data_IF_727282358010
#
_entry.id   IF_727282358010
#
_cell.length_a   1.000
_cell.length_b   1.000
_cell.length_c   1.000
_cell.angle_alpha   90.00
_cell.angle_beta   90.00
_cell.angle_gamma   90.00
#
_symmetry.space_group_name_H-M   'P 1'
#
loop_
_entity.id
_entity.type
_entity.pdbx_description
1 polymer ?
#
# COMPACT_ATOMS: atom_id res chain seq x y z
N UNK A 1 -8.47 -15.81 -10.59
CA UNK A 1 -7.93 -15.90 -9.30
C UNK A 1 -9.02 -16.45 -8.42
N UNK A 2 -10.28 -15.88 -8.16
CA UNK A 2 -11.37 -17.06 -7.71
C UNK A 2 -11.11 -18.29 -7.71
N UNK A 3 -11.11 -19.28 -8.84
CA UNK A 3 -11.16 -20.84 -8.97
C UNK A 3 -9.92 -21.04 -8.02
N UNK A 4 -8.68 -20.69 -8.66
CA UNK A 4 -7.30 -21.15 -7.36
C UNK A 4 -7.24 -20.89 -6.18
N UNK A 5 -8.03 -19.84 -5.65
CA UNK A 5 -7.74 -19.03 -4.82
C UNK A 5 -8.82 -19.01 -3.09
N UNK A 6 -10.46 -20.02 -4.25
CA UNK A 6 -11.21 -20.17 -3.06
C UNK A 6 -11.30 -20.38 -1.73
N UNK A 7 -10.58 -21.97 -1.42
CA UNK A 7 -9.90 -22.29 -0.45
C UNK A 7 -9.39 -21.47 0.85
N UNK A 8 -8.46 -20.43 0.28
CA UNK A 8 -7.68 -20.03 0.84
C UNK A 8 -7.90 -18.41 1.01
N UNK A 9 -9.22 -17.75 0.35
CA UNK A 9 -9.32 -16.58 0.73
C UNK A 9 -10.16 -16.49 1.92
N UNK A 10 -9.66 -16.01 3.25
CA UNK A 10 -10.00 -15.31 4.45
C UNK A 10 -10.74 -14.01 3.94
N UNK A 11 -11.66 -13.92 5.46
CA UNK A 11 -12.47 -12.27 4.91
C UNK A 11 -11.40 -11.10 5.25
N UNK A 12 -11.75 -10.35 4.76
CA UNK A 12 -10.56 -8.93 4.74
C UNK A 12 -10.42 -8.85 6.35
N UNK A 13 -9.52 -8.66 7.10
CA UNK A 13 -8.07 -8.13 6.50
C UNK A 13 -7.14 -9.22 6.35
N UNK A 14 -7.63 -10.44 6.02
CA UNK A 14 -6.34 -11.54 6.57
C UNK A 14 -5.93 -12.24 4.75
N UNK A 15 -6.31 -11.67 3.92
CA UNK A 15 -5.89 -12.41 2.73
C UNK A 15 -6.75 -10.93 1.70
N UNK A 16 -5.79 -10.66 1.08
CA UNK A 16 -6.45 -9.52 0.21
C UNK A 16 -5.75 -9.65 -1.43
N UNK A 17 -6.68 -9.87 -2.60
CA UNK A 17 -6.05 -10.14 -3.18
C UNK A 17 -6.55 -9.16 -4.91
N UNK A 18 -5.86 -8.70 -5.69
CA UNK A 18 -5.85 -8.06 -6.23
C UNK A 18 -5.02 -8.38 -8.33
N UNK A 19 -5.53 -8.58 -9.18
CA UNK A 19 -4.28 -8.97 -10.54
C UNK A 19 -3.66 -9.92 -10.08
N UNK A 20 -1.84 -9.52 -9.96
CA UNK A 20 -0.87 -10.38 -9.35
C UNK A 20 -0.60 -10.11 -8.05
N UNK A 21 -1.14 -8.87 -7.52
CA UNK A 21 -0.66 -8.56 -5.76
C UNK A 21 -1.47 -9.69 -5.13
N UNK A 22 -0.83 -9.86 -4.45
CA UNK A 22 -1.16 -10.73 -3.05
C UNK A 22 -0.68 -10.32 -1.60
N UNK A 23 -1.86 -9.96 -0.71
CA UNK A 23 -1.44 -9.17 0.69
C UNK A 23 -1.96 -10.28 1.57
N UNK A 24 -1.20 -11.24 2.26
CA UNK A 24 -1.78 -12.03 3.63
C UNK A 24 -1.44 -11.41 4.65
N UNK A 25 -2.08 -11.73 5.91
CA UNK A 25 -1.79 -11.34 7.09
C UNK A 25 -2.25 -12.25 8.05
N UNK A 26 -1.27 -12.57 9.52
CA UNK A 26 -1.28 -13.78 9.95
C UNK A 26 -1.07 -13.11 11.45
N UNK A 27 -1.86 -13.68 12.47
CA UNK A 27 -1.53 -12.73 14.07
C UNK A 27 -0.17 -13.57 14.38
N UNK A 28 0.08 -14.56 14.15
CA UNK A 28 1.65 -14.83 14.52
C UNK A 28 2.70 -15.00 13.46
N UNK A 29 3.98 -15.23 13.71
CA UNK A 29 4.74 -15.28 12.17
C UNK A 29 4.67 -16.61 11.94
N UNK A 30 4.60 -18.03 12.51
CA UNK A 30 3.85 -18.88 12.67
C UNK A 30 2.88 -19.31 11.61
N UNK A 31 1.73 -18.37 11.89
CA UNK A 31 0.72 -18.82 10.78
C UNK A 31 1.02 -17.42 9.76
N UNK A 32 1.40 -17.05 9.68
CA UNK A 32 2.58 -16.06 8.33
C UNK A 32 3.10 -16.97 7.25
N UNK A 33 4.00 -17.83 8.13
CA UNK A 33 4.71 -18.50 6.97
C UNK A 33 4.30 -19.72 7.22
N UNK A 34 3.21 -20.53 7.50
CA UNK A 34 2.24 -21.26 6.85
C UNK A 34 2.18 -21.03 5.77
N UNK A 35 1.15 -19.78 5.78
CA UNK A 35 0.17 -19.20 4.50
C UNK A 35 0.75 -18.98 3.45
N UNK A 36 1.91 -17.92 3.62
CA UNK A 36 2.46 -18.44 2.68
C UNK A 36 3.12 -19.51 2.05
N UNK A 37 3.72 -20.18 2.96
CA UNK A 37 3.99 -21.72 2.07
C UNK A 37 2.62 -22.31 1.01
N UNK A 38 1.78 -22.60 2.02
CA UNK A 38 0.29 -22.94 1.42
C UNK A 38 0.05 -22.50 0.17
N UNK A 39 0.13 -20.96 0.23
CA UNK A 39 0.06 -19.87 -1.06
C UNK A 39 0.44 -20.60 -2.40
N UNK A 40 1.91 -20.34 -1.85
CA UNK A 40 2.96 -20.72 -2.69
C UNK A 40 2.71 -22.12 -3.61
N UNK A 41 2.81 -23.13 -2.99
CA UNK A 41 2.74 -24.41 -3.34
C UNK A 41 1.06 -24.61 -3.96
N UNK A 42 0.11 -23.89 -3.76
CA UNK A 42 -1.00 -23.48 -4.67
C UNK A 42 -0.78 -22.75 -5.81
N UNK A 43 -0.23 -21.78 -5.81
CA UNK A 43 -0.04 -21.03 -7.20
C UNK A 43 0.57 -22.35 -8.58
N UNK A 44 1.79 -22.62 -7.79
CA UNK A 44 2.50 -23.33 -8.70
C UNK A 44 1.65 -24.71 -9.19
N UNK A 45 0.85 -25.20 -8.54
CA UNK A 45 0.01 -26.19 -8.73
C UNK A 45 -0.62 -25.71 -10.10
N UNK A 46 -0.59 -24.26 -10.47
CA UNK A 46 -1.67 -23.68 -11.87
C UNK A 46 -0.28 -23.04 -12.61
N UNK A 47 0.95 -23.56 -12.07
CA UNK A 47 2.27 -22.62 -13.13
C UNK A 47 2.58 -21.67 -13.00
N UNK A 48 1.67 -20.93 -11.66
CA UNK A 48 2.20 -19.65 -11.49
C UNK A 48 3.21 -19.78 -10.32
N UNK A 49 4.22 -18.83 -10.33
CA UNK A 49 5.28 -18.74 -9.73
C UNK A 49 5.50 -16.90 -8.47
N UNK A 50 5.79 -17.28 -7.27
CA UNK A 50 5.78 -16.51 -6.24
C UNK A 50 7.64 -16.22 -6.62
N UNK A 51 7.07 -14.60 -6.56
CA UNK A 51 8.47 -13.67 -6.74
C UNK A 51 8.96 -12.99 -6.04
N UNK A 52 9.95 -14.05 -5.02
CA UNK A 52 10.53 -13.82 -3.96
C UNK A 52 11.08 -12.57 -3.86
N UNK A 53 11.95 -12.07 -5.18
CA UNK A 53 12.33 -10.50 -4.56
C UNK A 53 11.65 -9.78 -4.69
N UNK A 54 10.30 -9.71 -4.86
CA UNK A 54 9.34 -8.37 -4.68
C UNK A 54 8.40 -8.87 -3.62
N UNK A 55 8.43 -9.97 -2.77
CA UNK A 55 7.65 -10.24 -2.09
C UNK A 55 8.55 -10.08 -1.09
N UNK A 56 7.85 -9.20 0.13
CA UNK A 56 8.46 -8.69 1.35
C UNK A 56 7.50 -8.69 2.35
N UNK A 57 7.83 -8.42 3.86
CA UNK A 57 6.78 -8.84 4.74
C UNK A 57 7.38 -7.92 6.25
N UNK A 58 6.15 -7.31 6.37
CA UNK A 58 6.00 -6.44 7.66
C UNK A 58 4.88 -6.62 8.86
N UNK A 59 6.27 -7.03 9.84
CA UNK A 59 5.34 -6.84 11.42
C UNK A 59 4.88 -6.01 11.72
N UNK A 60 3.67 -5.73 11.95
CA UNK A 60 3.34 -4.78 13.17
C UNK A 60 2.94 -4.74 14.45
N UNK A 61 3.61 -4.14 15.38
CA UNK A 61 3.71 -4.20 16.57
C UNK A 61 5.06 -5.10 17.43
N UNK A 62 5.20 -5.31 18.90
CA UNK A 62 6.33 -6.07 18.68
C UNK A 62 7.06 -6.85 18.44
N UNK A 63 8.36 -7.03 18.80
CA UNK A 63 9.44 -7.56 17.86
C UNK A 63 10.08 -8.88 18.53
N UNK A 64 8.74 -9.90 17.76
CA UNK A 64 8.92 -11.23 18.20
C UNK A 64 10.13 -11.69 18.49
N UNK A 65 11.09 -12.20 19.24
CA UNK A 65 12.81 -12.90 18.72
C UNK A 65 11.99 -13.90 18.43
N UNK A 66 12.70 -14.13 17.38
CA UNK A 66 12.63 -15.40 16.20
C UNK A 66 12.94 -15.82 14.62
N UNK A 67 13.22 -16.45 14.06
CA UNK A 67 13.71 -16.68 12.67
C UNK A 67 13.07 -15.97 12.20
N UNK A 68 13.50 -15.61 10.75
CA UNK A 68 12.63 -14.64 9.84
C UNK A 68 11.91 -15.89 9.07
N UNK A 69 10.81 -14.86 8.01
CA UNK A 69 9.95 -15.74 7.17
C UNK A 69 10.84 -16.58 6.00
N UNK A 70 10.97 -17.73 5.68
CA UNK A 70 11.60 -18.48 4.72
C UNK A 70 10.56 -19.20 3.59
N UNK A 71 11.08 -18.58 2.11
CA UNK A 71 10.46 -19.55 1.20
C UNK A 71 11.21 -19.90 0.26
N UNK A 72 11.11 -21.44 0.01
CA UNK A 72 11.92 -22.31 -0.84
C UNK A 72 13.78 -21.79 0.00
N UNK A 73 13.81 -21.98 1.32
CA UNK A 73 14.98 -21.55 1.84
C UNK A 73 15.44 -20.25 1.66
N UNK A 74 14.88 -19.23 0.95
CA UNK A 74 15.33 -18.01 0.77
C UNK A 74 14.63 -17.13 2.07
N UNK A 75 15.04 -16.30 3.02
CA UNK A 75 14.73 -15.30 3.45
C UNK A 75 13.91 -13.69 2.67
N UNK A 76 12.92 -13.81 3.22
CA UNK A 76 11.84 -12.94 2.50
C UNK A 76 12.25 -11.60 3.34
N UNK A 77 12.53 -10.43 2.68
CA UNK A 77 13.25 -8.95 3.30
C UNK A 77 12.09 -8.57 4.25
N UNK A 78 12.30 -8.75 5.37
CA UNK A 78 11.65 -7.30 6.37
C UNK A 78 11.98 -6.43 6.35
N UNK A 79 10.58 -5.45 6.27
CA UNK A 79 10.39 -3.84 5.87
C UNK A 79 10.01 -3.14 6.85
N UNK A 80 10.19 -1.68 6.98
CA UNK A 80 9.32 -1.22 7.88
C UNK A 80 8.06 -0.78 7.57
N UNK A 81 8.48 0.04 6.03
CA UNK A 81 7.40 -0.09 5.23
C UNK A 81 6.80 -0.60 4.14
N UNK A 82 5.99 -0.91 3.97
CA UNK A 82 5.51 -2.21 2.69
C UNK A 82 4.67 -1.43 2.05
N UNK A 83 4.65 -1.51 0.47
CA UNK A 83 3.43 -0.76 -0.59
C UNK A 83 2.35 -1.99 -1.00
N UNK A 84 0.87 -1.86 -1.32
CA UNK A 84 0.17 -2.33 -1.49
C UNK A 84 -1.27 -1.47 -1.74
N UNK A 85 -1.31 -1.62 -3.19
CA UNK A 85 -1.98 -1.29 -4.20
C UNK A 85 -1.94 0.59 -4.32
N UNK A 86 -0.46 0.81 -4.10
CA UNK A 86 0.11 2.46 -3.88
C UNK A 86 -0.40 2.64 -2.42
N UNK A 87 -1.19 2.07 -1.92
CA UNK A 87 -1.16 2.51 -0.29
C UNK A 87 0.02 1.59 0.73
N UNK A 88 0.32 2.67 1.65
CA UNK A 88 1.63 2.22 2.58
C UNK A 88 1.03 1.57 3.82
N UNK A 89 2.06 0.43 4.45
CA UNK A 89 1.20 -0.10 5.35
C UNK A 89 2.77 -0.05 6.53
N UNK A 90 2.11 1.26 7.49
CA UNK A 90 4.13 0.69 8.58
C UNK A 90 3.64 -0.24 9.20
N UNK A 91 4.95 -0.87 10.23
CA UNK A 91 5.17 -1.60 11.12
C UNK A 91 4.46 -0.89 12.42
N UNK A 92 4.62 0.39 12.44
CA UNK A 92 4.08 1.16 13.64
C UNK A 92 3.14 1.04 13.66
N UNK A 93 2.68 0.75 12.66
CA UNK A 93 0.65 1.18 12.25
C UNK A 93 0.07 2.52 12.60
N UNK A 94 1.53 3.43 11.87
CA UNK A 94 1.54 4.95 11.58
C UNK A 94 1.21 5.43 10.79
N UNK A 95 -0.24 6.18 10.45
CA UNK A 95 -1.05 6.37 9.26
C UNK A 95 -0.75 7.40 8.77
N UNK A 96 0.18 8.43 9.58
CA UNK A 96 0.97 9.73 9.29
C UNK A 96 1.58 8.91 7.91
N UNK A 97 2.37 7.86 7.60
CA UNK A 97 3.63 7.96 7.06
C UNK A 97 2.61 7.69 5.27
N UNK A 98 1.45 7.12 5.57
CA UNK A 98 1.02 6.97 4.16
C UNK A 98 0.25 8.84 3.62
N UNK A 99 -0.47 9.64 4.82
CA UNK A 99 -0.47 11.27 4.72
C UNK A 99 0.73 11.84 3.95
N UNK A 100 1.86 11.85 4.31
CA UNK A 100 3.20 12.03 3.61
C UNK A 100 3.43 11.73 2.88
N UNK A 101 3.49 10.36 2.33
CA UNK A 101 3.31 9.83 0.51
C UNK A 101 2.57 10.31 0.00
N UNK A 102 0.85 10.74 0.24
CA UNK A 102 0.10 11.56 -0.44
C UNK A 102 0.58 12.79 -0.65
N UNK A 103 0.78 13.49 0.22
CA UNK A 103 0.97 15.06 0.25
C UNK A 103 2.28 15.19 -0.88
N UNK A 104 3.55 14.53 -0.98
CA UNK A 104 4.24 14.03 -1.67
C UNK A 104 3.95 14.02 -3.00
N UNK A 105 3.18 12.88 -2.98
CA UNK A 105 2.74 12.67 -4.75
C UNK A 105 1.77 13.65 -5.42
N UNK A 106 1.11 14.27 -4.17
CA UNK A 106 0.12 15.51 -4.63
C UNK A 106 0.87 16.75 -5.06
N UNK A 107 1.93 16.92 -4.52
CA UNK A 107 2.90 18.16 -4.23
C UNK A 107 3.80 17.80 -5.68
N UNK A 108 4.33 16.51 -6.27
CA UNK A 108 4.44 16.23 -7.29
C UNK A 108 3.72 16.08 -8.36
N UNK A 109 3.14 15.82 -8.41
CA UNK A 109 1.50 16.25 -9.35
C UNK A 109 1.36 17.90 -9.62
N UNK A 110 1.17 18.60 -8.49
CA UNK A 110 1.21 19.86 -8.57
C UNK A 110 2.11 20.43 -9.51
N UNK A 111 3.87 20.35 -9.18
CA UNK A 111 4.42 20.72 -9.73
C UNK A 111 4.62 20.22 -11.45
N UNK A 112 4.10 19.67 -11.76
CA UNK A 112 3.80 19.18 -13.07
C UNK A 112 2.82 20.10 -14.37
N UNK A 113 1.86 20.65 -13.11
CA UNK A 113 0.74 21.47 -13.94
C UNK A 113 1.02 22.92 -13.27
N UNK A 114 2.23 23.41 -12.13
CA UNK A 114 1.87 25.01 -12.08
C UNK A 114 2.44 25.92 -12.36
N UNK A 115 2.72 25.95 -14.27
CA UNK A 115 2.59 26.57 -15.12
C UNK A 115 1.56 27.12 -15.67
N UNK A 116 0.63 26.13 -15.48
CA UNK A 116 -0.46 26.61 -16.03
C UNK A 116 -1.47 26.77 -15.01
N UNK A 117 -1.17 26.67 -13.67
CA UNK A 117 -2.09 27.19 -12.56
C UNK A 117 -1.49 28.42 -12.26
N UNK A 118 -0.21 28.81 -12.50
CA UNK A 118 0.30 30.26 -12.29
C UNK A 118 0.13 30.95 -13.53
N UNK A 119 -0.40 31.18 -14.39
CA UNK A 119 -0.38 31.83 -16.33
C UNK A 119 -1.80 32.43 -15.68
N UNK A 120 -1.24 33.61 -15.68
CA UNK A 120 -2.76 34.67 -15.61
C UNK A 120 -3.36 34.62 -16.28
N UNK A 121 -3.68 34.14 -18.05
CA UNK A 121 -4.20 34.05 -19.01
C UNK A 121 -5.59 32.99 -19.39
N UNK A 122 -5.09 31.52 -18.07
CA UNK A 122 -5.77 30.86 -17.80
C UNK A 122 -6.49 31.30 -16.85
N UNK A 123 -8.27 30.81 -17.33
CA UNK A 123 -9.68 31.15 -16.54
C UNK A 123 -9.52 30.33 -15.60
N UNK A 124 -9.85 30.77 -14.29
CA UNK A 124 -10.12 30.04 -12.90
C UNK A 124 -10.59 28.79 -12.87
N UNK A 125 -11.68 28.66 -13.96
CA UNK A 125 -12.46 27.68 -13.76
C UNK A 125 -11.63 26.79 -14.37
N UNK A 126 -10.60 27.01 -15.36
CA UNK A 126 -10.09 25.47 -15.55
C UNK A 126 -8.55 25.21 -14.86
N UNK A 127 -8.33 26.08 -14.11
CA UNK A 127 -7.91 25.64 -12.79
C UNK A 127 -8.07 24.84 -11.99
N UNK A 128 -9.33 25.24 -11.34
CA UNK A 128 -9.89 24.61 -10.64
C UNK A 128 -10.48 22.81 -11.28
N UNK A 129 -10.82 22.91 -12.53
CA UNK A 129 -11.15 21.79 -13.03
C UNK A 129 -9.49 20.57 -13.30
N UNK A 130 -8.13 21.37 -13.39
CA UNK A 130 -7.01 20.48 -13.41
C UNK A 130 -6.74 20.39 -12.24
N UNK A 131 -7.18 21.26 -10.52
CA UNK A 131 -6.63 20.89 -9.19
C UNK A 131 -7.55 19.91 -8.48
N UNK A 132 -9.00 19.85 -9.28
CA UNK A 132 -10.13 18.74 -8.80
C UNK A 132 -9.44 17.52 -9.90
N UNK A 133 -8.91 17.51 -10.93
CA UNK A 133 -8.70 16.21 -11.33
C UNK A 133 -7.47 15.62 -11.46
N UNK A 134 -6.43 16.24 -11.20
CA UNK A 134 -5.03 15.69 -11.48
C UNK A 134 -4.09 15.83 -10.01
N UNK A 135 -4.39 16.79 -9.10
CA UNK A 135 -3.91 16.59 -7.64
C UNK A 135 -5.03 16.39 -6.86
N UNK A 136 -6.46 16.91 -6.45
CA UNK A 136 -6.88 16.18 -5.17
C UNK A 136 -6.96 14.52 -5.46
N UNK A 137 -7.11 13.67 -6.69
CA UNK A 137 -7.42 12.24 -6.01
C UNK A 137 -6.05 12.14 -5.99
N UNK A 138 -5.13 12.39 -6.10
CA UNK A 138 -3.58 11.50 -5.64
C UNK A 138 -3.10 12.28 -4.08
N UNK A 139 -3.94 13.53 -3.88
CA UNK A 139 -4.22 13.67 -2.32
C UNK A 139 -4.97 12.65 -1.66
N UNK A 140 -6.07 12.61 -2.06
CA UNK A 140 -6.89 11.67 -1.51
C UNK A 140 -7.33 10.03 -1.18
N UNK A 141 -6.68 9.45 -2.00
CA UNK A 141 -6.58 8.53 -2.35
C UNK A 141 -6.11 7.66 -0.81
N UNK A 142 -6.83 6.54 -0.57
CA UNK A 142 -6.79 5.56 0.62
C UNK A 142 -7.47 6.86 1.73
N UNK A 143 -7.75 8.10 1.20
CA UNK A 143 -7.93 8.80 2.93
C UNK A 143 -9.37 8.04 3.74
N UNK A 144 -10.73 7.69 2.69
CA UNK A 144 -11.37 7.06 3.63
C UNK A 144 -10.96 5.42 4.34
N UNK A 145 -9.47 4.85 4.51
CA UNK A 145 -8.97 4.09 4.99
C UNK A 145 -8.13 3.96 6.48
N UNK A 146 -8.00 5.24 6.61
CA UNK A 146 -6.92 5.78 7.98
C UNK A 146 -8.42 6.29 9.10
N UNK A 147 -8.22 6.52 10.04
CA UNK A 147 -8.55 7.46 11.71
C UNK A 147 -7.72 8.96 10.90
N UNK A 148 -8.81 9.62 10.02
CA UNK A 148 -8.69 10.99 10.31
C UNK A 148 -8.31 11.99 11.06
N UNK A 149 -7.27 12.35 11.51
CA UNK A 149 -6.89 13.36 12.81
C UNK A 149 -6.48 14.67 12.32
N UNK A 150 -6.48 15.46 13.23
CA UNK A 150 -5.93 17.28 12.55
C UNK A 150 -4.43 16.58 12.20
N UNK A 151 -3.48 16.27 12.90
CA UNK A 151 -2.46 15.91 11.93
C UNK A 151 -2.45 15.38 10.49
N UNK A 152 -2.99 14.77 10.00
CA UNK A 152 -3.48 14.33 9.27
C UNK A 152 -4.07 15.18 7.67
N UNK A 153 -5.04 15.91 8.57
CA UNK A 153 -5.66 16.88 7.87
C UNK A 153 -3.98 18.38 7.67
N UNK A 154 -3.34 18.27 8.49
CA UNK A 154 -2.38 19.38 8.16
C UNK A 154 -1.28 18.85 7.51
N UNK A 155 -1.02 17.45 7.68
CA UNK A 155 -0.22 17.33 6.60
C UNK A 155 -0.47 17.55 5.11
N UNK A 156 -1.93 16.90 4.59
CA UNK A 156 -2.52 17.21 2.94
C UNK A 156 -2.90 18.67 2.84
N UNK A 157 -2.98 19.28 4.12
CA UNK A 157 -3.06 20.97 3.68
C UNK A 157 -1.63 21.64 3.61
N UNK A 158 -0.12 21.39 3.97
CA UNK A 158 0.76 21.92 4.22
C UNK A 158 0.90 22.53 2.95
N UNK A 159 0.43 22.14 1.63
CA UNK A 159 1.25 22.74 0.25
C UNK A 159 -0.07 23.59 -0.12
N UNK A 160 -1.37 23.86 0.45
CA UNK A 160 -2.19 24.58 0.38
C UNK A 160 -2.34 26.39 0.55
#
# INVERSE_FOLDING_TARGET
MDTVSGDFQSTAPWTLLYADDVMIAGSTREELQQKVQAWKDRMEQYGMRLNIKRTEYVECRERTPGTAILVDDAELPKVSVSEYLGSRISAEGNSLVEAEYRANAAWNKWRHVIEVICDRKIQLKLKSEIYRTVVRPVTLYGAECWPTTLKHERTLKQWE
#
